data_IF_546196507224
#
_entry.id   IF_546196507224
#
_cell.length_a   1.000
_cell.length_b   1.000
_cell.length_c   1.000
_cell.angle_alpha   90.00
_cell.angle_beta   90.00
_cell.angle_gamma   90.00
#
_symmetry.space_group_name_H-M   'P 1'
#
loop_
_entity.id
_entity.type
_entity.pdbx_description
1 polymer ?
#
# COMPACT_ATOMS: atom_id res chain seq x y z
N UNK A 1 -8.62 8.57 -12.23
CA UNK A 1 -7.66 7.50 -11.56
C UNK A 1 -8.19 6.02 -12.61
N UNK A 2 -7.42 5.38 -13.27
CA UNK A 2 -7.96 4.23 -14.58
C UNK A 2 -7.61 2.79 -13.45
N UNK A 3 -6.85 3.41 -12.52
CA UNK A 3 -6.43 2.37 -11.52
C UNK A 3 -7.99 1.65 -10.66
N UNK A 4 -8.59 2.74 -10.26
CA UNK A 4 -9.82 3.03 -9.51
C UNK A 4 -11.29 1.80 -10.22
N UNK A 5 -11.14 2.34 -11.66
CA UNK A 5 -12.12 1.21 -12.41
C UNK A 5 -11.88 0.17 -12.86
N UNK A 6 -10.45 -0.22 -12.40
CA UNK A 6 -10.06 -1.76 -12.75
C UNK A 6 -9.72 -2.49 -11.77
N UNK A 7 -9.84 -1.68 -10.51
CA UNK A 7 -9.77 -2.48 -9.23
C UNK A 7 -11.32 -2.77 -9.01
N UNK A 8 -12.07 -1.55 -9.11
CA UNK A 8 -13.59 -1.73 -8.49
C UNK A 8 -14.17 -3.30 -9.66
N UNK A 9 -13.86 -3.46 -11.00
CA UNK A 9 -14.68 -4.33 -11.84
C UNK A 9 -14.03 -5.68 -11.19
N UNK A 10 -12.74 -5.60 -10.89
CA UNK A 10 -11.90 -6.86 -10.37
C UNK A 10 -12.36 -7.16 -9.20
N UNK A 11 -12.33 -6.32 -8.36
CA UNK A 11 -13.40 -6.77 -6.51
C UNK A 11 -14.44 -6.54 -6.85
N UNK A 12 -15.96 -6.61 -7.73
CA UNK A 12 -16.90 -6.70 -7.83
C UNK A 12 -16.76 -8.48 -8.93
N UNK A 13 -15.97 -8.73 -9.59
CA UNK A 13 -15.71 -10.33 -10.13
C UNK A 13 -15.44 -11.05 -9.49
N UNK A 14 -14.46 -11.08 -8.71
CA UNK A 14 -14.19 -12.26 -7.52
C UNK A 14 -15.05 -11.50 -6.26
N UNK A 15 -15.38 -11.00 -5.80
CA UNK A 15 -16.80 -10.90 -4.72
C UNK A 15 -18.10 -12.37 -5.44
N UNK A 16 -18.45 -11.63 -6.58
CA UNK A 16 -19.80 -12.92 -7.25
C UNK A 16 -19.76 -14.21 -7.33
N UNK A 17 -17.69 -14.15 -7.74
CA UNK A 17 -17.11 -15.60 -7.94
C UNK A 17 -17.15 -16.07 -6.73
N UNK A 18 -16.81 -15.75 -5.63
CA UNK A 18 -16.26 -15.89 -4.47
C UNK A 18 -17.69 -16.27 -3.88
N UNK A 19 -19.09 -15.64 -4.14
CA UNK A 19 -19.98 -16.52 -3.01
C UNK A 19 -20.34 -17.39 -4.14
N UNK A 20 -20.34 -17.58 -5.37
CA UNK A 20 -20.35 -19.25 -6.30
C UNK A 20 -19.34 -20.15 -5.30
N UNK A 21 -18.16 -19.56 -4.86
CA UNK A 21 -17.70 -21.19 -4.34
C UNK A 21 -16.24 -21.20 -5.31
N UNK A 22 -16.35 -20.13 -6.35
CA UNK A 22 -15.84 -20.23 -7.34
C UNK A 22 -14.63 -19.24 -7.44
N UNK A 23 -14.03 -18.45 -6.19
CA UNK A 23 -13.12 -17.36 -5.83
C UNK A 23 -11.60 -17.81 -6.89
N UNK A 24 -11.09 -18.99 -6.59
CA UNK A 24 -9.88 -19.16 -6.97
C UNK A 24 -9.53 -19.50 -8.53
N UNK A 25 -10.55 -19.93 -9.01
CA UNK A 25 -11.25 -20.10 -10.16
C UNK A 25 -11.27 -18.92 -11.12
N UNK A 26 -12.07 -18.23 -10.48
CA UNK A 26 -11.83 -16.64 -10.81
C UNK A 26 -10.61 -15.90 -10.88
N UNK A 27 -10.25 -15.87 -9.51
CA UNK A 27 -8.56 -15.02 -9.49
C UNK A 27 -7.81 -15.71 -10.45
N UNK A 28 -7.67 -17.20 -11.04
CA UNK A 28 -6.57 -17.95 -11.44
C UNK A 28 -6.85 -17.27 -12.94
N UNK A 29 -7.93 -17.20 -13.82
CA UNK A 29 -8.46 -16.54 -14.73
C UNK A 29 -8.67 -15.19 -15.08
N UNK A 30 -8.71 -14.46 -13.91
CA UNK A 30 -8.08 -13.11 -13.93
C UNK A 30 -6.50 -12.61 -14.15
N UNK A 31 -5.48 -13.45 -13.42
CA UNK A 31 -4.10 -13.39 -13.34
C UNK A 31 -3.84 -13.64 -14.80
N UNK A 32 -4.39 -15.04 -15.56
CA UNK A 32 -3.51 -15.60 -16.53
C UNK A 32 -4.24 -15.30 -17.68
N UNK A 33 -5.25 -14.98 -17.98
CA UNK A 33 -6.28 -14.01 -19.24
C UNK A 33 -6.24 -12.38 -19.03
N UNK A 34 -6.54 -12.01 -17.96
CA UNK A 34 -6.50 -10.37 -18.48
C UNK A 34 -5.61 -10.32 -17.97
N UNK A 35 -4.86 -9.85 -16.59
CA UNK A 35 -3.42 -9.52 -16.25
C UNK A 35 -2.26 -9.62 -17.03
N UNK A 36 -2.68 -10.97 -17.51
CA UNK A 36 -1.15 -11.20 -18.84
C UNK A 36 -1.52 -10.45 -19.88
N UNK A 37 -2.66 -9.80 -20.56
CA UNK A 37 -2.79 -9.29 -21.66
C UNK A 37 -1.82 -7.91 -21.49
N UNK A 38 -2.01 -7.33 -19.89
CA UNK A 38 -1.59 -5.88 -19.95
C UNK A 38 -0.06 -6.06 -20.00
N UNK A 39 0.58 -7.32 -19.76
CA UNK A 39 1.81 -7.47 -19.57
C UNK A 39 2.44 -7.17 -20.61
N UNK A 40 1.88 -8.24 -22.39
CA UNK A 40 2.16 -7.87 -23.97
C UNK A 40 1.71 -7.12 -24.24
N UNK A 41 0.84 -5.61 -23.85
CA UNK A 41 0.96 -4.55 -24.71
C UNK A 41 1.75 -3.95 -24.50
N UNK A 42 1.99 -2.77 -25.20
CA UNK A 42 3.17 -1.34 -25.53
C UNK A 42 2.67 -0.38 -24.69
N UNK A 43 1.41 -0.76 -23.80
CA UNK A 43 1.18 0.50 -22.64
C UNK A 43 2.21 0.49 -21.41
N UNK A 44 3.22 0.34 -21.35
CA UNK A 44 3.97 0.37 -20.18
C UNK A 44 3.97 -0.65 -18.50
N UNK A 45 4.74 -0.56 -17.60
CA UNK A 45 4.81 -1.16 -16.81
C UNK A 45 3.60 -1.47 -16.48
N UNK A 46 3.00 -0.05 -15.83
CA UNK A 46 1.51 0.15 -15.01
C UNK A 46 0.86 -0.43 -15.38
N UNK A 47 -0.39 -0.85 -16.32
CA UNK A 47 -1.27 -1.62 -16.53
C UNK A 47 -1.02 -2.91 -16.06
N UNK A 48 0.17 -3.42 -15.90
CA UNK A 48 -0.05 -5.17 -15.29
C UNK A 48 0.21 -5.20 -14.23
N UNK A 49 1.13 -4.25 -13.43
CA UNK A 49 0.83 -3.76 -11.74
C UNK A 49 -0.55 -3.34 -11.05
N UNK A 50 -1.20 -2.51 -12.10
CA UNK A 50 -2.32 -1.96 -11.25
C UNK A 50 -3.26 -3.17 -11.47
N UNK A 51 -3.28 -4.34 -12.53
CA UNK A 51 -4.21 -5.29 -12.49
C UNK A 51 -3.93 -6.33 -11.64
N UNK A 52 -2.79 -6.37 -10.90
CA UNK A 52 -2.15 -7.38 -10.20
C UNK A 52 -2.80 -6.77 -8.61
N UNK A 53 -2.11 -5.68 -8.59
CA UNK A 53 -2.31 -5.03 -7.56
C UNK A 53 -4.63 -4.84 -6.91
N UNK A 54 -4.56 -4.71 -8.20
CA UNK A 54 -6.17 -4.72 -8.15
C UNK A 54 -6.95 -6.25 -7.72
N UNK A 55 -6.20 -7.28 -7.95
CA UNK A 55 -6.65 -8.60 -7.47
C UNK A 55 -6.30 -9.01 -6.05
N UNK A 56 -5.80 -8.08 -5.63
CA UNK A 56 -4.82 -8.33 -4.26
C UNK A 56 -6.44 -7.50 -3.52
N UNK A 57 -6.72 -6.40 -4.03
CA UNK A 57 -7.62 -5.59 -3.31
C UNK A 57 -9.07 -6.68 -2.96
N UNK A 58 -9.65 -7.15 -4.29
CA UNK A 58 -10.69 -7.87 -4.30
C UNK A 58 -10.94 -9.25 -3.37
N UNK A 59 -9.34 -9.77 -3.02
CA UNK A 59 -8.97 -11.01 -1.90
C UNK A 59 -9.07 -10.67 -1.31
N UNK A 60 -8.62 -9.81 -1.00
CA UNK A 60 -9.19 -9.00 0.76
C UNK A 60 -10.63 -8.62 1.50
N UNK A 61 -11.07 -7.83 0.21
CA UNK A 61 -12.39 -7.46 0.40
C UNK A 61 -13.60 -8.44 0.19
N UNK A 62 -13.25 -9.46 -0.25
CA UNK A 62 -13.89 -10.62 -0.09
C UNK A 62 -13.82 -11.61 1.05
N UNK A 63 -12.31 -11.76 1.75
CA UNK A 63 -12.29 -12.52 2.63
C UNK A 63 -12.57 -11.63 4.27
N UNK A 64 -12.47 -10.64 3.97
CA UNK A 64 -13.10 -9.96 4.83
C UNK A 64 -14.46 -9.64 4.97
N UNK A 65 -15.08 -9.74 4.28
CA UNK A 65 -16.67 -10.26 4.12
C UNK A 65 -17.23 -11.25 4.87
N UNK A 66 -16.11 -12.28 4.74
CA UNK A 66 -16.24 -13.46 5.26
C UNK A 66 -15.98 -13.67 6.89
N UNK A 67 -15.97 -12.36 6.94
CA UNK A 67 -15.73 -11.77 8.73
C UNK A 67 -14.76 -12.65 9.41
N UNK A 68 -13.22 -13.53 9.15
CA UNK A 68 -12.24 -14.15 9.39
C UNK A 68 -11.62 -13.41 9.85
N UNK A 69 -10.95 -13.13 11.21
CA UNK A 69 -9.86 -13.58 11.91
C UNK A 69 -8.63 -13.13 10.60
N UNK A 70 -8.47 -14.58 10.22
CA UNK A 70 -8.00 -15.32 9.88
C UNK A 70 -7.90 -14.16 7.70
N UNK A 71 -8.72 -13.78 7.59
CA UNK A 71 -9.00 -13.16 6.45
C UNK A 71 -7.66 -12.48 5.68
N UNK A 72 -6.36 -11.80 6.61
CA UNK A 72 -5.25 -11.48 6.33
C UNK A 72 -4.24 -13.03 5.41
N UNK A 73 -4.36 -13.85 6.63
CA UNK A 73 -3.55 -14.92 6.32
C UNK A 73 -4.74 -15.68 5.05
N UNK A 74 -5.38 -16.08 4.94
CA UNK A 74 -5.72 -15.95 3.63
C UNK A 74 -5.97 -15.41 2.26
N UNK A 75 -5.85 -14.02 2.40
CA UNK A 75 -5.92 -13.30 1.70
C UNK A 75 -4.41 -13.44 0.95
N UNK A 76 -3.08 -13.70 1.78
CA UNK A 76 -1.97 -13.93 1.52
C UNK A 76 -1.67 -15.21 1.02
N UNK A 77 -2.33 -15.88 1.50
CA UNK A 77 -2.09 -17.46 1.11
C UNK A 77 -2.52 -17.69 -0.52
N UNK A 78 -3.55 -16.52 -0.64
CA UNK A 78 -4.58 -17.28 -2.28
C UNK A 78 -3.83 -16.09 -2.94
N UNK A 79 -3.46 -15.16 -2.58
CA UNK A 79 -2.27 -13.97 -3.13
C UNK A 79 -1.19 -14.67 -3.59
N UNK A 80 -0.30 -15.55 -2.70
CA UNK A 80 0.62 -16.35 -2.69
C UNK A 80 0.56 -17.42 -4.01
N UNK A 81 -0.58 -17.75 -4.35
CA UNK A 81 -0.82 -18.62 -5.44
C UNK A 81 -0.75 -17.92 -6.95
N UNK A 82 -0.11 -16.52 -7.11
CA UNK A 82 -0.79 -16.34 -8.63
C UNK A 82 1.00 -15.26 -9.53
N UNK A 83 0.87 -15.31 -9.97
CA UNK A 83 2.18 -15.59 -11.17
C UNK A 83 2.79 -14.48 -10.32
N UNK A 84 2.49 -13.13 -10.06
CA UNK A 84 2.76 -12.14 -9.61
C UNK A 84 2.47 -11.40 -7.73
N UNK A 85 3.10 -12.24 -6.90
CA UNK A 85 2.33 -12.31 -5.51
C UNK A 85 3.11 -10.84 -4.82
N UNK A 86 3.97 -10.49 -5.26
CA UNK A 86 4.78 -9.23 -4.75
C UNK A 86 3.50 -7.84 -5.30
N UNK A 87 2.80 -7.79 -6.07
CA UNK A 87 2.07 -7.08 -6.53
C UNK A 87 0.57 -7.19 -5.90
N UNK A 88 0.13 -8.23 -6.05
CA UNK A 88 -0.77 -8.68 -5.10
C UNK A 88 -0.87 -8.54 -3.47
N UNK A 89 0.08 -8.95 -2.98
CA UNK A 89 0.23 -8.65 -1.64
C UNK A 89 0.63 -7.29 -1.38
N UNK A 90 0.88 -6.26 -2.24
CA UNK A 90 0.73 -4.92 -2.10
C UNK A 90 -0.43 -4.54 -2.34
N UNK A 91 -1.46 -4.94 -2.91
CA UNK A 91 -2.88 -4.56 -3.30
C UNK A 91 -3.76 -4.94 -1.88
N UNK A 92 -3.40 -6.24 -1.11
CA UNK A 92 -3.97 -7.14 0.09
C UNK A 92 -3.40 -5.87 0.99
N UNK A 93 -2.35 -5.60 1.47
CA UNK A 93 -1.96 -4.66 2.81
C UNK A 93 -2.31 -3.18 2.46
N UNK A 94 -2.74 -2.38 1.25
CA UNK A 94 -2.90 -1.37 1.09
C UNK A 94 -5.03 -1.38 1.45
N UNK A 95 -5.25 -2.38 0.94
CA UNK A 95 -6.40 -2.42 1.02
C UNK A 95 -6.88 -2.94 2.65
N UNK A 96 -6.25 -3.53 3.69
CA UNK A 96 -5.87 -3.76 4.87
C UNK A 96 -5.86 -2.83 5.67
N UNK A 97 -5.23 -1.62 5.55
CA UNK A 97 -4.72 -0.61 6.10
C UNK A 97 -6.08 0.49 5.51
N UNK A 98 -6.05 0.29 4.03
CA UNK A 98 -7.13 1.42 3.94
C UNK A 98 -8.53 1.48 4.76
N UNK A 99 -9.26 0.11 4.79
CA UNK A 99 -10.23 -0.21 5.16
C UNK A 99 -10.62 0.08 6.64
N UNK A 100 -11.43 1.21 7.01
CA UNK A 100 -12.16 1.98 8.24
C UNK A 100 -12.85 0.56 8.75
N UNK A 101 -13.56 0.78 9.87
CA UNK A 101 -14.70 0.04 10.83
C UNK A 101 -15.88 -0.89 10.04
N UNK A 102 -15.92 -0.34 8.75
CA UNK A 102 -16.84 -1.49 7.77
C UNK A 102 -16.41 -2.67 7.84
N UNK A 103 -15.12 -3.14 8.11
CA UNK A 103 -14.18 -3.96 7.60
C UNK A 103 -14.50 -5.18 8.97
N UNK A 104 -14.59 -5.29 9.80
CA UNK A 104 -15.14 -6.20 10.71
C UNK A 104 -13.41 -6.83 11.86
N UNK A 105 -12.82 -5.93 11.25
CA UNK A 105 -11.78 -6.17 12.66
C UNK A 105 -11.32 -4.78 12.20
N UNK A 106 -10.97 -4.28 14.00
CA UNK A 106 -10.07 -3.78 14.26
C UNK A 106 -8.88 -3.50 13.77
N UNK A 107 -8.63 -2.32 13.10
CA UNK A 107 -7.07 -1.58 13.27
C UNK A 107 -7.52 -0.64 14.36
N UNK A 108 -8.12 -0.64 15.46
CA UNK A 108 -8.62 0.11 16.62
C UNK A 108 -7.30 0.37 17.65
N UNK A 109 -6.01 -0.60 17.59
CA UNK A 109 -4.73 0.07 18.20
C UNK A 109 -4.08 0.38 16.98
N UNK A 110 -3.94 1.60 16.42
CA UNK A 110 -2.42 2.00 15.77
C UNK A 110 -1.57 1.73 16.13
N UNK A 111 -1.23 1.35 17.28
CA UNK A 111 -0.20 0.46 18.37
C UNK A 111 0.52 -0.33 17.83
N UNK A 112 -0.08 -1.61 17.30
CA UNK A 112 -0.50 -2.61 16.76
C UNK A 112 -0.14 -3.39 15.57
N UNK A 113 -0.62 -1.66 14.46
CA UNK A 113 -0.26 -1.70 13.08
C UNK A 113 0.57 -2.40 12.27
N UNK A 114 1.85 -2.17 13.15
CA UNK A 114 3.25 -3.02 12.81
C UNK A 114 3.10 -4.10 13.12
N UNK A 115 2.73 -4.63 13.91
CA UNK A 115 3.22 -6.27 14.61
C UNK A 115 1.87 -7.33 13.22
N UNK A 116 1.07 -6.37 13.46
CA UNK A 116 0.77 -7.77 11.95
C UNK A 116 1.26 -7.96 10.45
N UNK A 117 2.12 -7.21 10.84
CA UNK A 117 3.20 -7.59 9.50
C UNK A 117 4.30 -8.51 9.18
N UNK A 118 4.76 -8.75 11.02
CA UNK A 118 5.54 -10.04 11.34
C UNK A 118 5.05 -11.03 11.82
N UNK A 119 2.97 -11.37 12.76
CA UNK A 119 2.75 -12.32 13.31
C UNK A 119 2.57 -13.17 12.51
N UNK A 120 2.74 -14.45 13.25
CA UNK A 120 3.18 -15.73 12.81
C UNK A 120 1.52 -16.66 11.80
N UNK A 121 0.38 -15.52 13.10
CA UNK A 121 -0.87 -16.31 13.05
C UNK A 121 -1.73 -15.30 11.26
N UNK A 122 -0.90 -14.05 11.43
CA UNK A 122 -1.73 -12.96 10.64
C UNK A 122 -0.50 -12.94 8.87
N UNK A 123 0.45 -12.32 8.99
CA UNK A 123 1.29 -12.75 7.73
C UNK A 123 2.28 -13.26 7.58
N UNK A 124 2.83 -14.00 8.85
CA UNK A 124 4.00 -14.80 8.50
C UNK A 124 5.63 -14.10 7.83
N UNK A 125 5.11 -12.77 7.59
CA UNK A 125 5.90 -11.90 6.81
C UNK A 125 6.20 -11.72 5.95
N UNK A 126 4.66 -12.14 5.18
CA UNK A 126 4.40 -12.38 3.59
C UNK A 126 4.60 -10.87 3.42
N UNK A 127 5.00 -9.76 2.52
CA UNK A 127 4.94 -9.16 2.02
C UNK A 127 5.18 -7.68 3.15
N UNK A 128 6.13 -8.12 4.30
CA UNK A 128 6.36 -7.20 5.19
C UNK A 128 6.56 -5.80 5.11
N UNK A 129 7.25 -6.08 3.59
CA UNK A 129 7.51 -4.49 3.89
C UNK A 129 6.29 -3.33 2.97
N UNK A 130 5.44 -3.64 2.24
CA UNK A 130 4.65 -3.53 2.09
C UNK A 130 3.39 -3.64 3.15
N UNK A 131 3.48 -4.56 4.12
CA UNK A 131 2.55 -3.80 5.48
C UNK A 131 3.23 -3.08 6.06
N UNK A 132 4.48 -2.83 6.45
CA UNK A 132 5.01 -1.25 7.24
C UNK A 132 4.56 -0.09 5.90
N UNK A 133 4.81 -0.38 4.91
CA UNK A 133 4.77 0.87 4.02
C UNK A 133 2.96 1.14 4.60
N UNK A 134 2.12 0.46 4.32
CA UNK A 134 0.47 1.04 4.26
C UNK A 134 0.42 0.84 6.12
N UNK A 135 1.16 0.52 6.84
CA UNK A 135 0.45 0.73 8.26
C UNK A 135 0.16 2.03 8.85
N UNK A 136 1.10 3.11 8.44
CA UNK A 136 1.29 4.56 8.87
C UNK A 136 -0.52 5.05 8.30
N UNK A 137 -1.24 4.67 7.38
CA UNK A 137 -2.34 4.80 7.39
C UNK A 137 -3.67 4.46 8.34
N UNK A 138 -3.04 2.98 8.76
CA UNK A 138 -4.36 2.98 9.96
C UNK A 138 -3.66 3.80 11.68
N UNK A 139 -2.38 4.48 11.47
CA UNK A 139 -2.14 5.07 12.12
C UNK A 139 -2.75 6.49 12.37
N UNK A 140 -2.66 7.34 11.49
CA UNK A 140 -3.02 7.92 10.69
C UNK A 140 -4.72 8.39 10.66
N UNK A 141 -5.28 7.45 10.19
CA UNK A 141 -7.06 7.26 10.09
C UNK A 141 -7.39 7.50 11.40
N UNK A 142 -6.65 7.21 12.83
CA UNK A 142 -7.18 7.58 14.58
C UNK A 142 -6.39 8.90 14.81
N UNK A 143 -5.57 9.79 13.99
CA UNK A 143 -4.53 10.56 14.54
C UNK A 143 -4.52 11.55 12.88
N UNK A 144 -5.50 12.28 12.60
CA UNK A 144 -5.67 12.73 11.39
C UNK A 144 -4.22 14.01 11.56
N UNK A 145 -3.51 13.80 10.58
CA UNK A 145 -2.47 14.83 10.01
C UNK A 145 -1.43 14.51 11.05
N UNK A 146 -1.32 14.02 12.13
CA UNK A 146 -0.31 13.26 13.41
C UNK A 146 0.96 12.93 12.60
N UNK A 147 1.55 13.67 11.18
CA UNK A 147 2.26 13.06 10.19
C UNK A 147 4.02 12.59 11.02
N UNK A 148 4.12 14.04 11.80
CA UNK A 148 5.60 14.00 13.16
C UNK A 148 5.14 12.87 13.75
N UNK A 149 4.96 12.66 14.73
CA UNK A 149 4.01 11.64 15.42
C UNK A 149 4.58 10.32 15.07
N UNK A 150 3.72 10.26 13.50
CA UNK A 150 3.97 9.26 12.88
C UNK A 150 5.46 8.64 12.17
N UNK A 151 6.27 9.32 12.29
CA UNK A 151 7.57 9.13 12.00
C UNK A 151 8.58 8.91 13.62
N UNK A 152 7.86 9.53 14.76
CA UNK A 152 7.75 9.08 15.99
C UNK A 152 7.76 7.64 16.40
N UNK A 153 6.41 7.31 16.10
CA UNK A 153 5.42 6.00 16.07
C UNK A 153 6.45 4.76 15.20
N UNK A 154 7.14 5.26 13.80
CA UNK A 154 7.56 4.53 13.05
C UNK A 154 9.06 3.91 13.74
N UNK A 155 9.62 5.22 14.91
CA UNK A 155 10.63 4.84 15.13
C UNK A 155 10.97 4.09 16.43
N UNK A 156 9.75 4.14 17.03
CA UNK A 156 9.42 3.20 18.23
C UNK A 156 8.92 1.68 17.87
N UNK A 157 7.90 2.03 17.27
CA UNK A 157 7.30 0.66 16.98
C UNK A 157 8.55 -0.48 15.66
N UNK A 158 9.45 0.27 15.10
CA UNK A 158 10.51 -0.36 14.30
C UNK A 158 11.70 -0.94 15.16
N UNK A 159 11.76 -0.69 16.30
CA UNK A 159 12.69 -1.10 17.12
C UNK A 159 13.52 -1.94 16.92
N UNK A 160 14.95 -1.90 16.42
CA UNK A 160 15.59 -3.42 16.01
C UNK A 160 15.59 -3.98 14.49
N UNK A 161 14.60 -3.52 13.97
CA UNK A 161 13.95 -4.26 12.69
C UNK A 161 14.22 -2.85 11.62
N UNK A 162 15.52 -2.71 10.97
CA UNK A 162 16.28 -1.53 10.20
C UNK A 162 14.86 -1.02 8.97
N UNK A 163 14.40 -2.79 8.23
CA UNK A 163 13.41 -2.58 7.11
C UNK A 163 12.18 -2.08 7.50
N UNK A 164 11.53 -2.63 8.20
CA UNK A 164 10.40 -1.85 9.15
C UNK A 164 10.55 -0.48 9.08
N UNK A 165 11.94 -0.02 9.49
CA UNK A 165 11.83 1.65 10.06
C UNK A 165 11.91 2.54 8.65
N UNK A 166 12.42 1.79 7.58
CA UNK A 166 12.56 2.43 5.96
C UNK A 166 11.36 2.57 5.35
N UNK A 167 10.66 1.18 5.55
CA UNK A 167 9.44 0.94 4.60
C UNK A 167 8.34 1.83 5.23
N UNK A 168 8.21 1.95 7.11
CA UNK A 168 7.14 2.85 7.60
C UNK A 168 7.58 4.08 7.06
N UNK A 169 8.88 4.72 7.06
CA UNK A 169 8.87 5.94 7.29
C UNK A 169 8.50 6.38 5.85
N UNK A 170 8.94 5.64 4.40
CA UNK A 170 8.14 5.68 3.44
C UNK A 170 7.07 5.73 2.95
N UNK A 171 6.18 4.94 3.88
CA UNK A 171 4.60 5.40 3.86
C UNK A 171 3.95 6.05 4.84
N UNK A 172 5.00 6.82 5.47
CA UNK A 172 4.52 8.21 6.25
C UNK A 172 4.75 9.07 5.17
N UNK A 173 5.66 9.13 4.33
CA UNK A 173 6.00 10.69 3.40
C UNK A 173 4.77 10.43 2.18
N UNK A 174 4.60 8.95 1.52
CA UNK A 174 3.11 8.53 0.92
C UNK A 174 1.95 8.97 1.11
N UNK A 175 1.58 8.91 2.75
CA UNK A 175 0.77 9.05 3.09
C UNK A 175 0.70 10.89 3.50
N UNK A 176 1.48 11.16 3.51
CA UNK A 176 1.60 13.10 4.00
C UNK A 176 1.26 13.81 2.54
N UNK A 177 1.81 13.08 1.32
CA UNK A 177 1.53 13.69 -0.22
C UNK A 177 0.20 13.14 -0.18
N UNK A 178 -0.40 12.27 -0.27
CA UNK A 178 -1.56 11.83 -0.47
C UNK A 178 -2.72 12.68 0.14
N UNK A 179 -2.87 13.13 1.45
CA UNK A 179 -3.91 14.04 2.19
C UNK A 179 -3.52 15.07 2.01
N UNK A 180 -2.30 15.84 1.77
CA UNK A 180 -2.06 17.12 1.17
C UNK A 180 -1.72 17.67 -0.42
N UNK A 181 -2.01 16.82 -1.27
CA UNK A 181 -1.72 16.71 -2.73
C UNK A 181 -1.35 18.17 -3.36
N UNK A 182 0.23 17.91 -3.79
CA UNK A 182 0.50 19.34 -4.66
C UNK A 182 1.71 20.42 -3.21
N UNK A 183 1.27 19.29 -2.01
CA UNK A 183 2.32 20.04 -1.19
C UNK A 183 4.03 19.70 -1.16
N UNK A 184 4.64 19.49 -1.45
CA UNK A 184 6.00 18.75 -1.73
C UNK A 184 6.67 19.19 -0.54
N UNK A 185 6.30 21.09 -0.23
CA UNK A 185 7.07 21.74 1.14
C UNK A 185 6.73 20.90 2.49
N UNK A 186 5.63 20.30 2.60
CA UNK A 186 4.76 19.97 3.72
C UNK A 186 5.56 18.46 3.86
N UNK A 187 5.67 17.62 3.01
CA UNK A 187 6.35 16.21 2.89
C UNK A 187 8.07 16.74 3.18
N UNK A 188 8.50 17.74 3.05
CA UNK A 188 9.73 18.19 3.28
C UNK A 188 10.13 18.52 5.17
N UNK A 189 9.21 19.39 5.44
CA UNK A 189 9.17 19.52 6.43
C UNK A 189 8.59 18.40 7.34
N UNK A 190 7.91 17.59 7.35
CA UNK A 190 7.46 16.07 8.14
C UNK A 190 9.12 15.04 7.55
N UNK A 191 9.12 14.75 6.35
CA UNK A 191 10.62 14.16 6.63
C UNK A 191 11.79 14.17 6.70
N UNK A 192 12.06 15.89 7.00
CA UNK A 192 13.06 15.67 7.92
C UNK A 192 13.20 15.05 9.19
N UNK A 193 12.13 15.07 9.77
CA UNK A 193 12.29 14.48 10.89
C UNK A 193 12.51 13.34 11.07
N UNK A 194 12.79 12.49 9.68
CA UNK A 194 13.62 10.99 9.79
C UNK A 194 14.55 11.16 9.96
N UNK A 195 15.48 12.16 9.76
CA UNK A 195 17.03 12.29 9.86
C UNK A 195 17.66 11.43 8.52
N UNK A 196 18.44 10.70 8.95
CA UNK A 196 18.94 10.06 7.65
C UNK A 196 18.15 8.96 6.63
N UNK A 197 16.92 9.11 7.21
CA UNK A 197 15.60 8.40 5.95
C UNK A 197 14.81 9.51 5.15
N UNK A 198 15.00 10.47 5.65
CA UNK A 198 14.56 11.85 5.40
C UNK A 198 14.49 11.52 3.75
N UNK A 199 15.31 11.04 2.44
CA UNK A 199 15.15 10.92 1.24
C UNK A 199 13.98 9.60 1.05
N UNK A 200 14.20 8.61 1.90
CA UNK A 200 13.12 7.58 1.84
C UNK A 200 11.66 8.13 1.63
N UNK A 201 11.13 9.20 2.62
CA UNK A 201 10.36 9.61 2.98
C UNK A 201 9.78 10.64 1.78
N UNK A 202 10.87 11.04 1.18
CA UNK A 202 10.65 11.89 0.06
C UNK A 202 10.04 11.33 -1.06
N UNK A 203 10.82 10.28 -1.17
CA UNK A 203 10.23 9.04 -2.11
C UNK A 203 9.00 8.35 -1.98
N UNK A 204 8.76 8.16 -0.82
CA UNK A 204 7.21 7.58 -0.34
C UNK A 204 6.04 8.86 -1.62
N UNK A 205 6.56 9.86 -1.23
CA UNK A 205 5.61 10.95 -1.44
C UNK A 205 5.26 11.03 -3.43
N UNK A 206 6.74 10.68 -3.85
CA UNK A 206 7.31 10.58 -4.80
C UNK A 206 6.56 9.51 -5.79
N UNK A 207 6.89 8.49 -5.01
CA UNK A 207 6.57 7.15 -5.57
C UNK A 207 4.72 7.09 -5.18
N UNK A 208 4.10 7.56 -4.64
CA UNK A 208 2.31 7.45 -4.23
C UNK A 208 2.47 8.70 -6.54
N UNK A 209 2.83 9.92 -5.80
CA UNK A 209 2.16 10.75 -7.21
C UNK A 209 2.16 9.76 -8.77
N UNK A 210 3.37 9.39 -8.86
CA UNK A 210 4.09 7.87 -9.60
C UNK A 210 2.61 7.19 -10.03
N UNK A 211 2.18 6.42 -8.88
CA UNK A 211 1.42 5.69 -9.25
C UNK A 211 0.05 6.45 -8.98
N UNK A 212 -0.78 7.61 -8.83
CA UNK A 212 -1.72 7.96 -8.88
C UNK A 212 -1.66 8.36 -10.21
N UNK A 213 -0.92 9.31 -10.75
CA UNK A 213 -0.74 10.44 -12.21
C UNK A 213 -0.30 9.58 -13.46
N UNK A 214 0.64 8.35 -13.49
CA UNK A 214 1.45 7.89 -14.65
C UNK A 214 2.43 8.31 -15.02
N UNK A 215 3.18 9.26 -14.14
CA UNK A 215 3.68 10.32 -14.41
C UNK A 215 4.41 10.63 -13.73
N UNK A 216 6.35 10.81 -13.89
CA UNK A 216 7.17 11.15 -12.96
C UNK A 216 6.51 12.83 -12.03
N UNK A 217 7.20 12.66 -10.81
CA UNK A 217 6.78 14.06 -10.39
C UNK A 217 7.23 15.65 -11.52
N UNK A 218 6.24 16.44 -11.68
CA UNK A 218 6.59 17.80 -12.12
C UNK A 218 8.23 18.46 -11.49
N UNK A 219 8.87 18.79 -12.34
CA UNK A 219 10.08 19.35 -11.73
C UNK A 219 10.00 20.45 -10.98
N UNK A 220 8.64 21.42 -11.29
CA UNK A 220 8.14 22.57 -10.87
C UNK A 220 7.83 21.87 -9.33
N UNK A 221 6.98 20.97 -9.23
CA UNK A 221 6.22 20.49 -7.76
C UNK A 221 7.92 20.03 -7.31
N UNK A 222 8.31 19.39 -7.64
CA UNK A 222 10.24 19.03 -6.27
C UNK A 222 10.88 20.26 -6.24
N UNK A 223 10.58 21.23 -7.43
CA UNK A 223 11.14 22.58 -7.58
C UNK A 223 11.29 23.43 -5.77
N UNK A 224 9.95 23.06 -5.26
CA UNK A 224 9.42 23.64 -4.59
C UNK A 224 10.27 22.91 -2.87
N UNK A 225 10.82 22.07 -3.11
CA UNK A 225 12.22 21.21 -2.04
C UNK A 225 12.99 22.50 -1.48
N UNK A 226 13.00 22.45 -0.84
CA UNK A 226 14.05 23.65 -0.49
C UNK A 226 15.72 22.74 -0.21
N UNK A 227 15.71 21.45 0.56
CA UNK A 227 17.06 21.01 0.34
C UNK A 227 17.04 19.98 -0.74
N UNK A 228 18.54 19.96 -1.55
CA UNK A 228 19.18 19.89 -2.46
C UNK A 228 19.10 18.02 -2.48
N UNK A 229 19.10 17.51 -1.59
CA UNK A 229 19.37 16.08 -1.06
C UNK A 229 17.97 15.46 -1.76
N UNK A 230 16.81 16.02 -0.75
CA UNK A 230 15.44 15.84 -0.65
C UNK A 230 14.72 16.00 -1.99
N UNK A 231 15.00 16.95 -3.06
CA UNK A 231 15.05 17.58 -4.12
C UNK A 231 15.16 16.97 -5.15
N UNK A 232 16.55 16.12 -5.15
CA UNK A 232 17.23 14.88 -5.86
C UNK A 232 15.97 13.63 -5.53
N UNK A 233 15.40 13.29 -4.52
CA UNK A 233 15.05 11.82 -3.62
C UNK A 233 13.69 12.54 -4.48
N UNK A 234 13.20 13.43 -4.77
CA UNK A 234 11.54 14.14 -5.54
C UNK A 234 11.35 13.70 -6.74
N UNK A 235 12.95 13.82 -7.36
CA UNK A 235 12.64 13.70 -9.27
C UNK A 235 13.05 11.99 -9.45
#
# INVERSE_FOLDING_TARGET
>A
CNAAYLHGITELFLFSAGRQGNLEVALKFLDQQVCARFSSASLGFRPAWECQHGLGHGIAQYKRHAMTQLAVRHSLDLGGSTGRKGEVWNGIWMDHFASTPVSGHDADDPEMALDICTDKWASDSRGASDCWMYAPTAFLLHRPRAYLEAIDWCSRGCLRRSQCFTSCVQGVGMQTFKENLDDMRLVESVCTKAGHLAAVCVQGAAGYYFFAEGRAVPKELCGTVRRADLRRACR
#
